data_IF_338810351520
#
_entry.id   IF_338810351520
#
_cell.length_a   1.000
_cell.length_b   1.000
_cell.length_c   1.000
_cell.angle_alpha   90.00
_cell.angle_beta   90.00
_cell.angle_gamma   90.00
#
_symmetry.space_group_name_H-M   'P 1'
#
loop_
_entity.id
_entity.type
_entity.pdbx_description
1 polymer ?
#
# COMPACT_ATOMS: atom_id res chain seq x y z
N UNK A 1 -3.78 -17.02 -32.71
CA UNK A 1 -2.12 -17.46 -31.27
C UNK A 1 -1.86 -16.29 -30.54
N UNK A 2 -1.21 -15.17 -31.39
CA UNK A 2 -0.77 -13.92 -30.56
C UNK A 2 -1.61 -13.18 -29.12
N UNK A 3 -3.29 -13.05 -30.23
CA UNK A 3 -4.03 -12.54 -28.77
C UNK A 3 -4.79 -13.66 -28.24
N UNK A 4 -4.58 -14.51 -28.63
CA UNK A 4 -5.09 -15.88 -27.66
C UNK A 4 -4.19 -16.36 -26.21
N UNK A 5 -2.71 -15.82 -26.70
CA UNK A 5 -1.68 -15.99 -25.79
C UNK A 5 -1.53 -14.59 -24.74
N UNK A 6 -2.29 -13.54 -25.08
CA UNK A 6 -2.37 -12.50 -24.18
C UNK A 6 -3.42 -12.24 -23.43
N UNK A 7 -4.74 -13.06 -23.78
CA UNK A 7 -5.78 -13.28 -22.98
C UNK A 7 -5.48 -14.28 -22.14
N UNK A 8 -4.74 -15.08 -22.12
CA UNK A 8 -4.07 -16.41 -21.26
C UNK A 8 -3.89 -15.68 -19.95
N UNK A 9 -2.51 -15.16 -20.88
CA UNK A 9 -1.46 -14.44 -19.96
C UNK A 9 -2.31 -13.21 -19.20
N UNK A 10 -3.71 -12.53 -19.31
CA UNK A 10 -4.07 -11.81 -18.61
C UNK A 10 -5.42 -12.34 -17.90
N UNK A 11 -5.67 -13.28 -18.25
CA UNK A 11 -6.83 -14.23 -17.23
C UNK A 11 -5.57 -14.85 -15.99
N UNK A 12 -4.84 -15.31 -16.55
CA UNK A 12 -3.42 -16.26 -15.56
C UNK A 12 -3.24 -15.43 -14.68
N UNK A 13 -2.92 -13.74 -14.99
CA UNK A 13 -1.94 -13.06 -14.41
C UNK A 13 -3.73 -12.07 -13.38
N UNK A 14 -4.93 -12.13 -13.66
CA UNK A 14 -5.84 -12.02 -13.05
C UNK A 14 -6.39 -12.53 -11.75
N UNK A 15 -6.50 -14.04 -12.52
CA UNK A 15 -6.59 -15.24 -11.22
C UNK A 15 -5.12 -15.11 -10.00
N UNK A 16 -3.76 -15.03 -10.59
CA UNK A 16 -2.91 -15.13 -9.54
C UNK A 16 -2.79 -13.89 -8.76
N UNK A 17 -3.13 -12.42 -9.35
CA UNK A 17 -3.02 -11.07 -8.46
C UNK A 17 -3.93 -11.48 -7.09
N UNK A 18 -5.28 -12.42 -7.37
CA UNK A 18 -5.93 -12.54 -6.17
C UNK A 18 -5.76 -13.35 -5.09
N UNK A 19 -4.97 -14.31 -5.77
CA UNK A 19 -3.95 -15.14 -4.44
C UNK A 19 -3.35 -15.00 -3.21
N UNK A 20 -2.57 -13.64 -3.58
CA UNK A 20 -1.81 -12.77 -2.54
C UNK A 20 -2.36 -11.41 -1.60
N UNK A 21 -4.12 -11.17 -2.16
CA UNK A 21 -4.51 -10.58 -1.64
C UNK A 21 -6.04 -10.94 -0.95
N UNK A 22 -7.08 -11.91 -1.75
CA UNK A 22 -7.64 -11.69 -1.85
C UNK A 22 -8.76 -12.77 -0.79
N UNK A 23 -7.04 -14.04 -0.24
CA UNK A 23 -7.96 -15.15 0.63
C UNK A 23 -8.19 -14.31 2.33
N UNK A 24 -6.75 -12.98 2.49
CA UNK A 24 -6.50 -12.84 3.78
C UNK A 24 -7.29 -11.45 3.51
N UNK A 25 -8.26 -10.84 2.85
CA UNK A 25 -9.27 -10.32 3.05
C UNK A 25 -10.20 -10.79 3.38
N UNK A 26 -10.65 -11.51 2.98
CA UNK A 26 -12.11 -13.03 3.20
C UNK A 26 -11.97 -13.31 4.56
N UNK A 27 -10.84 -13.93 5.39
CA UNK A 27 -10.26 -14.26 6.14
C UNK A 27 -10.51 -13.20 7.00
N UNK A 28 -10.06 -12.22 6.98
CA UNK A 28 -9.91 -10.88 8.18
C UNK A 28 -11.32 -9.99 7.99
N UNK A 29 -12.02 -10.18 7.16
CA UNK A 29 -12.77 -9.40 6.72
C UNK A 29 -14.22 -8.50 8.15
N UNK A 30 -14.39 -9.46 8.88
CA UNK A 30 -14.99 -8.56 10.25
C UNK A 30 -13.74 -7.66 10.56
N UNK A 31 -12.66 -7.55 10.62
CA UNK A 31 -11.55 -6.86 11.23
C UNK A 31 -11.61 -5.27 10.15
N UNK A 32 -11.18 -5.66 8.97
CA UNK A 32 -11.40 -4.75 8.03
C UNK A 32 -12.62 -3.88 7.95
N UNK A 33 -13.99 -4.57 8.01
CA UNK A 33 -15.07 -4.11 8.18
C UNK A 33 -14.95 -2.90 9.84
N UNK A 34 -14.75 -3.57 10.70
CA UNK A 34 -14.66 -2.73 11.79
C UNK A 34 -13.64 -1.67 11.69
N UNK A 35 -12.64 -1.60 11.29
CA UNK A 35 -11.19 -0.45 10.83
C UNK A 35 -12.37 0.54 9.92
N UNK A 36 -12.86 0.07 9.17
CA UNK A 36 -13.39 0.79 7.97
C UNK A 36 -14.40 1.92 8.73
N UNK A 37 -15.76 0.96 9.35
CA UNK A 37 -16.30 1.66 10.28
C UNK A 37 -15.72 2.58 11.48
N UNK A 38 -14.85 2.39 12.10
CA UNK A 38 -14.42 3.43 13.05
C UNK A 38 -13.77 4.53 12.49
N UNK A 39 -13.26 4.35 11.27
CA UNK A 39 -12.77 5.46 10.25
C UNK A 39 -13.81 6.06 9.98
N UNK A 40 -14.87 5.63 9.66
CA UNK A 40 -16.23 6.74 9.15
C UNK A 40 -16.38 6.95 10.18
N UNK A 41 -16.54 6.71 11.21
CA UNK A 41 -17.12 7.34 12.79
C UNK A 41 -16.68 8.43 13.05
N UNK A 42 -15.16 8.26 12.84
CA UNK A 42 -13.94 9.08 13.13
C UNK A 42 -14.40 10.46 12.13
N UNK A 43 -14.52 10.50 10.58
CA UNK A 43 -14.42 10.96 10.11
C UNK A 43 -16.11 11.97 9.86
N UNK A 44 -16.84 11.14 10.05
CA UNK A 44 -18.14 11.39 10.39
C UNK A 44 -17.90 12.78 11.78
N UNK A 45 -17.72 12.52 12.74
CA UNK A 45 -17.21 13.34 14.17
C UNK A 45 -16.67 14.20 13.46
N UNK A 46 -15.73 14.46 12.53
CA UNK A 46 -14.35 15.28 12.28
C UNK A 46 -15.65 16.49 11.02
N UNK A 47 -16.68 15.71 10.52
CA UNK A 47 -17.46 16.39 9.59
C UNK A 47 -18.54 17.06 10.78
N UNK A 48 -19.20 16.61 11.65
CA UNK A 48 -19.87 17.49 12.49
C UNK A 48 -19.56 18.39 13.36
N UNK A 49 -18.09 18.42 13.88
CA UNK A 49 -17.63 19.14 14.48
C UNK A 49 -17.16 20.43 13.88
N UNK A 50 -17.04 20.20 12.90
CA UNK A 50 -16.86 21.68 11.98
C UNK A 50 -18.32 22.33 11.92
N UNK A 51 -19.19 21.49 11.31
CA UNK A 51 -20.86 21.63 11.16
C UNK A 51 -21.18 22.33 12.32
N UNK A 52 -21.26 21.91 13.52
CA UNK A 52 -21.42 22.50 14.72
C UNK A 52 -20.68 23.50 15.61
N UNK A 53 -19.44 23.41 15.06
CA UNK A 53 -18.57 24.73 15.10
C UNK A 53 -19.21 25.90 14.17
N UNK A 54 -19.56 25.82 12.57
CA UNK A 54 -19.99 26.88 12.06
C UNK A 54 -21.08 27.74 12.29
N UNK A 55 -22.00 26.43 12.75
CA UNK A 55 -23.07 27.08 13.18
C UNK A 55 -23.40 27.27 14.55
N UNK A 56 -22.34 27.11 15.52
CA UNK A 56 -22.13 28.40 16.91
C UNK A 56 -21.38 29.69 16.46
N UNK A 57 -20.71 29.55 15.59
CA UNK A 57 -19.90 30.98 15.11
C UNK A 57 -21.01 32.11 14.78
N UNK A 58 -21.65 31.60 13.48
CA UNK A 58 -23.50 32.32 13.26
C UNK A 58 -23.72 32.35 14.35
N UNK A 59 -24.46 31.40 14.67
CA UNK A 59 -25.28 31.68 16.08
C UNK A 59 -24.90 32.82 17.12
N UNK A 60 -23.68 32.65 17.69
CA UNK A 60 -23.48 33.87 18.67
C UNK A 60 -23.33 35.46 18.08
N UNK A 61 -23.06 35.08 17.02
CA UNK A 61 -22.81 36.96 15.88
C UNK A 61 -24.01 37.11 16.18
N UNK A 62 -25.41 36.07 16.16
CA UNK A 62 -26.56 37.03 16.24
C UNK A 62 -27.07 37.59 17.93
N UNK A 63 -26.23 38.01 18.85
CA UNK A 63 -26.58 38.59 19.84
C UNK A 63 -27.69 37.20 20.59
N UNK A 64 -27.52 35.89 21.12
CA UNK A 64 -28.38 35.24 21.50
C UNK A 64 -28.44 35.73 22.96
N UNK A 65 -30.34 36.06 23.26
CA UNK A 65 -30.93 36.47 24.41
C UNK A 65 -30.27 35.71 25.85
N UNK A 66 -29.83 34.41 25.12
CA UNK A 66 -29.56 33.35 26.37
C UNK A 66 -28.99 32.33 25.94
N UNK A 67 -27.45 32.30 27.37
CA UNK A 67 -26.35 31.50 27.14
C UNK A 67 -26.74 30.36 26.69
N UNK A 68 -27.83 29.94 27.73
CA UNK A 68 -28.45 28.08 27.10
C UNK A 68 -28.55 27.71 25.96
N UNK A 69 -28.99 28.49 24.64
CA UNK A 69 -28.84 28.48 23.38
C UNK A 69 -27.71 27.79 23.16
N UNK A 70 -26.64 28.48 23.31
CA UNK A 70 -25.29 28.30 22.87
C UNK A 70 -24.49 26.74 23.07
N UNK A 71 -24.76 26.82 24.42
CA UNK A 71 -24.46 25.54 24.92
C UNK A 71 -24.62 24.28 24.84
N UNK A 72 -25.89 23.97 23.61
CA UNK A 72 -25.31 22.65 23.57
C UNK A 72 -24.44 21.84 22.27
N UNK A 73 -24.60 23.54 21.29
CA UNK A 73 -23.64 22.87 20.11
C UNK A 73 -21.87 23.43 21.04
N UNK A 74 -21.65 23.88 21.94
CA UNK A 74 -20.39 23.66 22.80
C UNK A 74 -19.94 22.50 23.37
N UNK A 75 -21.27 22.20 24.13
CA UNK A 75 -20.79 20.67 24.65
C UNK A 75 -20.97 19.72 23.22
N UNK A 76 -21.38 19.67 22.20
CA UNK A 76 -21.46 19.05 20.89
C UNK A 76 -19.95 18.77 20.52
N UNK A 77 -19.56 20.44 20.38
CA UNK A 77 -18.02 20.16 19.65
C UNK A 77 -17.02 19.79 20.42
N UNK A 78 -17.59 19.98 21.69
CA UNK A 78 -16.07 19.13 22.42
C UNK A 78 -16.52 17.43 22.05
N UNK A 79 -17.82 16.98 22.53
CA UNK A 79 -17.83 15.78 22.32
C UNK A 79 -17.35 15.11 20.84
N UNK A 80 -17.52 15.57 19.84
CA UNK A 80 -17.06 15.53 18.49
C UNK A 80 -15.84 15.51 18.49
N UNK A 81 -14.69 16.63 19.19
CA UNK A 81 -13.56 16.29 19.15
C UNK A 81 -13.13 15.26 20.07
N UNK A 82 -13.26 14.77 21.27
CA UNK A 82 -13.11 13.73 22.27
C UNK A 82 -13.45 12.22 21.54
N UNK A 83 -14.55 12.09 20.87
CA UNK A 83 -14.77 11.03 19.75
C UNK A 83 -13.93 11.16 18.27
N UNK A 84 -13.86 12.14 17.83
CA UNK A 84 -12.94 12.54 16.75
C UNK A 84 -11.87 11.18 17.12
N UNK A 85 -11.04 11.90 18.05
CA UNK A 85 -9.71 11.36 17.92
C UNK A 85 -9.42 9.97 19.07
N UNK A 86 -10.82 9.68 19.35
CA UNK A 86 -10.79 8.32 19.96
C UNK A 86 -11.29 7.29 18.86
N UNK A 87 -12.12 7.82 18.24
CA UNK A 87 -11.98 6.72 16.69
C UNK A 87 -10.99 6.68 15.99
N UNK A 88 -10.18 7.99 16.00
CA UNK A 88 -9.08 7.32 15.22
C UNK A 88 -7.86 6.54 15.81
N UNK A 89 -7.77 6.89 17.05
CA UNK A 89 -6.93 5.63 17.98
C UNK A 89 -7.16 4.34 17.47
N UNK A 90 -8.58 3.94 17.58
CA UNK A 90 -8.91 2.84 18.14
C UNK A 90 -8.67 1.87 16.16
N UNK A 91 -9.33 2.74 15.47
CA UNK A 91 -9.14 2.46 13.98
C UNK A 91 -7.76 2.20 13.60
N UNK A 92 -6.64 3.11 14.00
CA UNK A 92 -5.51 2.98 13.85
C UNK A 92 -4.79 1.48 14.44
N UNK A 93 -5.20 1.51 15.61
CA UNK A 93 -4.32 0.55 16.40
C UNK A 93 -5.06 -0.78 15.98
N UNK A 94 -6.55 -0.63 15.47
CA UNK A 94 -7.46 -1.86 15.10
C UNK A 94 -6.41 -2.48 13.57
N UNK A 95 -6.38 -1.61 12.60
CA UNK A 95 -6.20 -1.55 11.33
C UNK A 95 -4.48 -1.77 11.43
N UNK A 96 -3.56 -1.44 12.54
CA UNK A 96 -2.41 -2.18 12.35
C UNK A 96 -2.24 -3.43 13.05
N UNK A 97 -3.30 -3.79 13.67
CA UNK A 97 -3.29 -5.03 14.61
C UNK A 97 -3.85 -6.47 13.11
N UNK A 98 -5.06 -5.52 12.78
CA UNK A 98 -5.53 -6.68 11.38
C UNK A 98 -4.22 -7.12 10.30
N UNK A 99 -3.75 -5.72 9.73
CA UNK A 99 -2.55 -5.58 8.57
C UNK A 99 -1.35 -6.74 9.21
N UNK A 100 -0.83 -6.34 10.94
CA UNK A 100 0.49 -6.93 10.81
C UNK A 100 -0.03 -8.62 10.81
N UNK A 101 -1.46 -8.96 11.09
CA UNK A 101 -1.57 -10.09 11.15
C UNK A 101 -1.55 -10.80 9.76
N UNK A 102 -2.26 -10.18 8.56
CA UNK A 102 -1.63 -10.69 7.33
C UNK A 102 -0.43 -10.43 7.06
N UNK A 103 0.62 -9.96 7.65
CA UNK A 103 2.03 -9.65 6.93
C UNK A 103 2.35 -11.09 7.79
N UNK A 104 2.04 -11.07 9.12
CA UNK A 104 2.63 -12.52 9.49
C UNK A 104 2.25 -13.97 8.38
N UNK A 105 1.44 -13.78 8.09
CA UNK A 105 0.77 -14.78 7.36
C UNK A 105 1.44 -14.93 5.91
N UNK A 106 1.33 -13.74 5.36
CA UNK A 106 2.15 -13.60 4.04
C UNK A 106 3.61 -13.91 3.92
N UNK A 107 4.25 -13.80 5.08
CA UNK A 107 5.82 -14.00 5.76
C UNK A 107 5.69 -15.55 5.97
N UNK A 108 4.65 -16.33 6.45
CA UNK A 108 4.77 -17.92 6.36
C UNK A 108 4.21 -18.08 5.03
N UNK A 109 3.96 -17.52 4.33
CA UNK A 109 3.55 -18.16 3.09
C UNK A 109 4.85 -17.95 1.90
N UNK A 110 5.40 -16.87 1.93
CA UNK A 110 6.84 -16.64 1.17
C UNK A 110 7.68 -17.73 2.05
N UNK A 111 8.08 -17.74 2.86
CA UNK A 111 8.91 -18.73 3.49
C UNK A 111 8.46 -20.14 2.80
N UNK A 112 7.51 -20.29 3.10
CA UNK A 112 7.11 -21.99 2.76
C UNK A 112 7.78 -22.14 0.89
N UNK A 113 7.29 -21.24 0.03
CA UNK A 113 7.54 -20.82 -1.32
C UNK A 113 9.24 -21.44 -1.09
N UNK A 114 10.01 -20.44 -0.78
CA UNK A 114 11.68 -20.50 -0.96
C UNK A 114 12.01 -21.50 0.01
N UNK A 115 11.76 -22.04 1.22
CA UNK A 115 12.49 -23.57 2.23
C UNK A 115 12.86 -24.15 0.70
N UNK A 116 11.09 -24.72 -0.27
CA UNK A 116 11.89 -25.98 -1.01
C UNK A 116 13.29 -25.71 -1.98
N UNK A 117 13.15 -24.19 -2.32
CA UNK A 117 14.25 -24.19 -3.50
C UNK A 117 15.56 -23.66 -2.75
N UNK A 118 15.96 -23.54 -1.22
CA UNK A 118 16.84 -23.15 -0.56
C UNK A 118 18.44 -23.49 -1.60
N UNK A 119 18.17 -25.11 -1.31
CA UNK A 119 19.31 -26.03 -2.23
C UNK A 119 19.56 -25.50 -3.58
N UNK A 120 19.03 -24.83 -4.49
CA UNK A 120 19.08 -24.21 -6.01
C UNK A 120 19.38 -22.94 -5.65
N UNK A 121 18.74 -22.13 -4.55
CA UNK A 121 19.06 -20.37 -4.85
C UNK A 121 20.27 -20.02 -4.98
N UNK A 122 21.23 -20.65 -4.66
CA UNK A 122 22.39 -20.52 -4.99
C UNK A 122 23.34 -20.16 -6.30
N UNK A 123 22.31 -20.80 -6.92
CA UNK A 123 22.66 -20.97 -8.91
C UNK A 123 21.84 -19.89 -9.40
N UNK A 124 21.15 -19.22 -8.84
CA UNK A 124 20.02 -18.70 -10.20
C UNK A 124 19.49 -17.75 -9.26
N UNK A 125 19.27 -17.23 -8.16
CA UNK A 125 19.00 -16.05 -7.61
C UNK A 125 20.29 -15.26 -6.75
N UNK A 126 20.26 -13.99 -7.06
CA UNK A 126 20.65 -13.08 -6.02
C UNK A 126 20.62 -13.19 -4.76
N UNK A 127 21.11 -13.12 -3.65
CA UNK A 127 20.54 -13.32 -2.13
C UNK A 127 19.72 -12.08 -1.84
N UNK A 128 20.29 -10.92 -2.56
CA UNK A 128 19.83 -9.33 -2.48
C UNK A 128 18.32 -9.65 -2.69
N UNK A 129 17.80 -10.64 -3.80
CA UNK A 129 16.29 -10.39 -4.58
C UNK A 129 15.61 -10.87 -3.77
N UNK A 130 16.22 -12.18 -2.88
CA UNK A 130 15.14 -12.78 -1.95
C UNK A 130 15.09 -12.09 -0.79
N UNK A 131 16.28 -11.47 -0.10
CA UNK A 131 16.09 -10.71 0.80
C UNK A 131 14.80 -9.51 0.70
N UNK A 132 14.80 -8.53 -0.91
CA UNK A 132 14.28 -7.56 -0.78
C UNK A 132 13.00 -8.22 -0.87
N UNK A 133 12.14 -9.20 -1.68
CA UNK A 133 11.56 -9.69 -1.29
C UNK A 133 10.62 -9.88 -0.16
N UNK A 134 11.17 -10.50 0.56
CA UNK A 134 11.22 -10.96 1.55
C UNK A 134 10.95 -9.42 3.01
N UNK A 135 11.61 -8.66 2.90
CA UNK A 135 11.68 -7.14 3.27
C UNK A 135 10.44 -6.38 3.02
N UNK A 136 10.68 -5.64 1.76
CA UNK A 136 10.42 -4.19 0.94
C UNK A 136 9.35 -4.81 0.56
N UNK A 137 9.12 -5.96 -0.44
CA UNK A 137 7.68 -6.15 -0.99
C UNK A 137 6.64 -6.75 -0.27
N UNK A 138 6.53 -7.56 0.76
CA UNK A 138 6.32 -8.02 1.82
C UNK A 138 5.44 -6.37 2.65
N UNK A 139 6.32 -5.90 2.65
CA UNK A 139 6.03 -4.42 3.35
C UNK A 139 5.14 -3.76 2.79
N UNK A 140 5.46 -3.62 1.74
CA UNK A 140 4.46 -2.64 0.33
C UNK A 140 3.40 -3.29 0.41
N UNK A 141 2.74 -4.63 0.87
CA UNK A 141 1.46 -4.82 1.03
C UNK A 141 0.98 -4.34 2.09
N UNK A 142 1.18 -4.29 3.20
CA UNK A 142 0.62 -3.28 4.37
C UNK A 142 0.45 -2.25 4.25
N UNK A 143 0.81 -1.26 3.61
CA UNK A 143 1.16 0.02 2.67
C UNK A 143 -0.40 -0.26 1.82
N UNK A 144 -0.60 -1.23 1.18
CA UNK A 144 -1.96 -1.14 0.05
C UNK A 144 -3.16 -0.93 1.19
N UNK A 145 -3.11 -1.66 2.19
CA UNK A 145 -4.34 -1.76 3.10
C UNK A 145 -4.31 -0.65 3.55
N UNK A 146 -3.40 -0.17 4.38
CA UNK A 146 -3.38 0.90 5.14
C UNK A 146 -3.75 2.51 4.97
N UNK A 147 -2.80 2.44 4.01
CA UNK A 147 -2.65 3.50 3.19
C UNK A 147 -3.63 3.68 1.63
N UNK A 148 -4.23 3.09 1.43
CA UNK A 148 -5.17 2.71 0.16
C UNK A 148 -6.52 2.49 0.25
N UNK A 149 -6.73 1.13 1.16
CA UNK A 149 -7.76 0.49 0.70
C UNK A 149 -8.56 0.98 2.00
N UNK A 150 -8.24 1.72 2.97
CA UNK A 150 -9.02 1.56 4.17
C UNK A 150 -9.07 3.04 3.78
N UNK A 151 -8.56 3.94 3.73
CA UNK A 151 -8.72 6.13 3.24
C UNK A 151 -9.64 5.71 2.39
N UNK A 152 -9.52 4.86 1.04
CA UNK A 152 -10.56 4.71 -0.27
C UNK A 152 -11.66 4.47 0.26
N UNK A 153 -12.16 3.14 0.91
CA UNK A 153 -13.50 3.59 1.45
C UNK A 153 -14.23 3.91 2.29
N UNK A 154 -13.57 4.47 3.20
CA UNK A 154 -13.84 5.53 4.40
C UNK A 154 -14.00 7.12 3.42
N UNK A 155 -13.20 7.22 2.47
CA UNK A 155 -13.59 8.77 1.43
C UNK A 155 -14.92 8.24 0.59
N UNK A 156 -15.14 7.01 -0.06
CA UNK A 156 -16.12 6.98 -0.82
C UNK A 156 -16.92 6.72 -0.19
N UNK A 157 -17.63 6.44 1.34
CA UNK A 157 -18.47 6.65 2.11
C UNK A 157 -19.00 7.64 2.13
N UNK A 158 -17.81 8.50 2.73
CA UNK A 158 -18.03 10.15 3.37
C UNK A 158 -18.72 11.12 1.82
N UNK A 159 -18.06 10.85 0.95
CA UNK A 159 -18.66 11.13 -0.47
C UNK A 159 -19.79 11.43 -0.82
N UNK A 160 -20.61 9.80 -0.41
CA UNK A 160 -21.58 9.21 -1.00
C UNK A 160 -23.11 9.75 0.60
N UNK A 161 -22.18 10.43 0.94
CA UNK A 161 -23.18 10.50 2.59
C UNK A 161 -23.20 12.10 2.15
N UNK A 162 -21.63 12.81 1.69
CA UNK A 162 -21.78 14.29 1.43
C UNK A 162 -23.17 14.98 0.42
N UNK A 163 -22.96 14.15 -1.00
CA UNK A 163 -23.57 14.16 -2.16
C UNK A 163 -25.45 14.07 -1.72
N UNK A 164 -25.57 13.09 -1.02
CA UNK A 164 -27.26 12.41 -0.29
C UNK A 164 -27.16 14.19 0.64
N UNK A 165 -26.56 14.44 1.35
CA UNK A 165 -26.64 15.38 2.36
C UNK A 165 -26.97 16.36 1.29
N UNK A 166 -26.21 17.29 0.74
CA UNK A 166 -26.30 18.24 -0.05
C UNK A 166 -28.03 17.99 -0.86
N UNK A 167 -28.11 16.64 -1.50
CA UNK A 167 -29.03 16.18 -2.46
C UNK A 167 -30.37 16.33 -1.42
N UNK A 168 -30.40 16.49 -0.37
CA UNK A 168 -32.02 17.11 0.47
C UNK A 168 -32.33 18.09 0.06
N UNK A 169 -31.21 19.00 0.02
CA UNK A 169 -31.56 20.61 0.04
C UNK A 169 -31.85 20.99 -1.77
N UNK A 170 -30.54 20.76 -2.25
CA UNK A 170 -30.64 21.44 -3.64
C UNK A 170 -29.77 20.43 -4.62
N UNK A 171 -30.61 19.74 -5.51
CA UNK A 171 -30.09 18.57 -6.27
C UNK A 171 -29.38 19.17 -7.23
N UNK A 172 -29.26 20.02 -7.90
CA UNK A 172 -28.22 20.92 -8.74
C UNK A 172 -27.30 20.84 -8.01
N UNK A 173 -27.10 21.62 -7.36
CA UNK A 173 -25.60 21.51 -6.49
C UNK A 173 -25.47 20.73 -5.68
N UNK A 174 -26.03 19.40 -5.29
CA UNK A 174 -25.29 18.06 -5.05
C UNK A 174 -24.32 17.43 -6.35
N UNK A 175 -25.14 17.55 -7.36
CA UNK A 175 -25.04 17.13 -8.59
C UNK A 175 -23.64 17.74 -9.31
N UNK A 176 -23.21 19.14 -8.99
CA UNK A 176 -22.36 20.10 -9.03
C UNK A 176 -21.02 19.74 -8.20
N UNK A 177 -21.12 19.61 -6.62
CA UNK A 177 -20.57 19.14 -5.76
C UNK A 177 -20.04 17.99 -6.17
N UNK A 178 -20.52 16.76 -6.64
CA UNK A 178 -20.41 15.35 -6.41
C UNK A 178 -19.10 15.36 -7.63
N UNK A 179 -19.59 16.02 -9.01
CA UNK A 179 -18.69 15.90 -10.18
C UNK A 179 -17.25 17.14 -9.26
N UNK A 180 -17.30 18.10 -8.57
CA UNK A 180 -16.16 18.54 -8.49
C UNK A 180 -15.17 17.59 -7.18
N UNK A 181 -15.65 17.17 -6.62
CA UNK A 181 -15.39 15.82 -5.46
C UNK A 181 -14.70 14.71 -6.55
N UNK A 182 -15.64 14.02 -7.23
CA UNK A 182 -14.91 13.24 -8.19
C UNK A 182 -13.85 13.52 -9.32
N UNK A 183 -13.84 14.77 -9.73
CA UNK A 183 -12.61 15.61 -10.35
C UNK A 183 -11.76 15.43 -9.03
N UNK A 184 -11.24 16.00 -7.77
CA UNK A 184 -10.38 15.99 -6.67
C UNK A 184 -9.77 14.35 -7.03
N UNK A 185 -11.00 13.60 -6.88
CA UNK A 185 -10.15 12.30 -6.07
C UNK A 185 -9.91 11.25 -7.49
N UNK A 186 -10.36 11.67 -8.90
CA UNK A 186 -9.94 10.53 -9.75
C UNK A 186 -9.27 11.16 -10.77
N UNK A 187 -9.94 12.41 -11.33
CA UNK A 187 -9.23 12.51 -12.49
C UNK A 187 -8.00 13.54 -12.47
N UNK A 188 -8.11 14.15 -11.48
CA UNK A 188 -6.65 15.06 -11.08
C UNK A 188 -5.59 13.82 -10.53
N UNK A 189 -5.58 12.88 -9.77
CA UNK A 189 -4.57 11.76 -9.54
C UNK A 189 -4.61 11.20 -10.96
N UNK A 190 -5.39 10.94 -11.62
CA UNK A 190 -5.23 10.05 -13.14
C UNK A 190 -4.18 10.61 -13.67
N UNK A 191 -4.91 12.01 -14.09
CA UNK A 191 -3.77 12.95 -15.02
C UNK A 191 -2.57 13.04 -14.24
N UNK A 192 -2.12 12.97 -13.09
CA UNK A 192 -0.88 13.31 -12.32
C UNK A 192 -0.16 11.62 -12.34
N UNK A 193 -0.84 10.96 -12.21
CA UNK A 193 -0.31 9.23 -13.07
C UNK A 193 0.72 9.56 -13.99
N UNK A 194 -0.63 9.71 -15.20
CA UNK A 194 0.05 9.53 -16.49
C UNK A 194 1.09 10.30 -16.73
N UNK A 195 1.36 11.77 -16.38
CA UNK A 195 2.13 12.80 -16.68
C UNK A 195 3.53 12.30 -16.14
N UNK A 196 3.80 12.05 -14.51
CA UNK A 196 4.71 11.55 -14.23
C UNK A 196 5.28 10.37 -13.83
N UNK A 197 4.50 9.62 -15.09
CA UNK A 197 5.09 7.62 -14.74
C UNK A 197 6.30 7.85 -15.10
N UNK A 198 6.75 8.19 -16.40
CA UNK A 198 7.85 8.00 -17.01
C UNK A 198 8.97 8.69 -16.53
N UNK A 199 8.66 10.07 -15.36
CA UNK A 199 10.09 10.64 -14.56
C UNK A 199 10.12 9.69 -13.53
N UNK A 200 9.38 8.91 -12.62
CA UNK A 200 9.06 7.89 -11.61
C UNK A 200 10.18 7.00 -11.87
N UNK A 201 9.97 6.08 -13.23
CA UNK A 201 10.31 5.35 -13.28
C UNK A 201 12.11 5.11 -13.73
N UNK A 202 12.15 6.79 -14.77
CA UNK A 202 13.59 7.27 -14.31
C UNK A 202 14.02 7.43 -13.55
N UNK A 203 13.28 7.93 -12.45
CA UNK A 203 14.24 8.72 -11.18
C UNK A 203 14.66 7.02 -10.12
N UNK A 204 13.82 5.78 -10.12
CA UNK A 204 14.21 4.55 -9.80
C UNK A 204 15.07 3.85 -10.59
N UNK A 205 15.27 4.53 -11.89
CA UNK A 205 16.89 3.93 -12.99
C UNK A 205 17.90 4.71 -12.19
N UNK A 206 18.02 5.88 -12.29
CA UNK A 206 18.79 6.62 -11.56
C UNK A 206 19.36 6.00 -10.38
N UNK A 207 18.51 6.36 -9.34
CA UNK A 207 18.62 5.88 -7.88
C UNK A 207 19.38 4.40 -8.06
N UNK A 208 18.61 3.41 -8.79
CA UNK A 208 19.38 1.82 -8.84
C UNK A 208 20.85 1.71 -9.33
N UNK A 209 20.93 2.50 -10.59
CA UNK A 209 22.67 2.92 -10.86
C UNK A 209 23.41 4.03 -9.93
N UNK A 210 22.76 4.97 -9.66
CA UNK A 210 23.67 5.49 -8.01
C UNK A 210 23.98 4.24 -6.87
N UNK A 211 22.83 3.68 -6.51
CA UNK A 211 23.20 2.67 -5.72
C UNK A 211 24.66 1.43 -6.08
N UNK A 212 24.24 0.98 -7.36
CA UNK A 212 25.29 0.35 -7.72
C UNK A 212 26.50 0.95 -7.68
N UNK A 213 26.88 1.90 -8.31
CA UNK A 213 28.32 2.62 -8.52
C UNK A 213 28.27 3.08 -6.96
N UNK A 214 27.85 3.33 -6.12
CA UNK A 214 28.40 3.97 -4.68
C UNK A 214 28.68 2.30 -4.08
N UNK A 215 27.83 1.26 -4.05
CA UNK A 215 28.46 0.03 -3.72
C UNK A 215 29.88 -0.13 -4.38
N UNK A 216 29.81 -0.13 -5.57
CA UNK A 216 31.31 -0.81 -6.53
C UNK A 216 32.48 0.40 -5.50
N UNK A 217 32.01 1.28 -5.70
CA UNK A 217 33.11 2.67 -5.31
C UNK A 217 33.55 2.25 -3.80
N UNK A 218 32.48 1.92 -2.89
CA UNK A 218 33.06 1.88 -0.86
C UNK A 218 33.55 0.62 -1.49
N UNK A 219 33.17 -0.82 -2.15
CA UNK A 219 34.05 -2.00 -2.05
C UNK A 219 35.58 -1.83 -2.53
N UNK A 220 35.54 -0.83 -3.61
CA UNK A 220 36.78 -0.45 -4.38
C UNK A 220 37.73 0.51 -3.91
N UNK A 221 37.32 1.30 -2.87
CA UNK A 221 37.84 2.51 -2.30
C UNK A 221 39.16 2.26 -2.38
N UNK A 222 39.90 1.67 -1.88
CA UNK A 222 41.71 1.30 -2.09
C UNK A 222 41.68 1.21 -3.26
N UNK A 223 41.51 1.07 -4.01
CA UNK A 223 41.73 1.22 -5.71
C UNK A 223 41.60 2.35 -5.95
N UNK A 224 40.68 3.36 -5.90
CA UNK A 224 40.76 4.65 -6.22
C UNK A 224 41.37 5.72 -5.33
N UNK A 225 41.92 5.27 -3.90
CA UNK A 225 42.81 5.77 -3.51
C UNK A 225 44.39 5.49 -3.53
N UNK A 226 44.76 4.43 -3.83
CA UNK A 226 46.04 4.14 -4.34
C UNK A 226 46.47 4.26 -5.70
N UNK A 227 45.21 4.81 -6.71
CA UNK A 227 45.73 5.26 -7.92
C UNK A 227 45.66 6.40 -8.01
N UNK A 228 45.22 7.43 -6.85
CA UNK A 228 45.20 8.98 -6.45
C UNK A 228 44.31 8.97 -7.37
N UNK A 229 42.95 8.74 -8.11
CA UNK A 229 41.42 9.34 -8.29
C UNK A 229 40.75 9.17 -7.42
N UNK A 230 41.45 9.69 -6.35
CA UNK A 230 39.96 9.66 -5.76
C UNK A 230 39.06 11.39 -5.55
N UNK A 231 39.43 12.52 -6.31
CA UNK A 231 38.65 13.51 -6.87
C UNK A 231 37.95 13.02 -7.91
N UNK A 232 38.04 12.17 -9.11
CA UNK A 232 37.44 11.71 -9.94
C UNK A 232 36.19 11.07 -9.81
N UNK A 233 36.10 10.22 -8.83
CA UNK A 233 35.53 9.47 -8.13
C UNK A 233 34.33 10.37 -7.06
N UNK A 234 34.45 11.21 -6.54
CA UNK A 234 33.95 12.11 -5.89
C UNK A 234 32.84 12.63 -7.56
N UNK A 235 33.87 13.49 -8.34
CA UNK A 235 33.01 14.05 -9.72
C UNK A 235 31.89 12.92 -10.46
N UNK A 236 32.20 12.11 -10.57
CA UNK A 236 31.12 10.66 -10.77
C UNK A 236 30.47 10.57 -10.13
N UNK A 237 30.40 10.41 -9.35
CA UNK A 237 29.24 10.40 -7.92
C UNK A 237 28.83 11.71 -7.74
N UNK A 238 28.71 12.90 -7.58
CA UNK A 238 28.03 13.99 -7.94
C UNK A 238 27.36 14.10 -9.48
N UNK A 239 28.13 13.81 -10.25
CA UNK A 239 27.19 13.98 -12.06
C UNK A 239 25.92 12.64 -11.51
N UNK A 240 26.28 12.01 -10.81
CA UNK A 240 25.00 10.47 -10.82
C UNK A 240 24.10 11.45 -9.73
N UNK A 241 24.29 12.11 -8.86
CA UNK A 241 23.49 12.57 -8.23
C UNK A 241 22.93 13.88 -8.82
N UNK A 242 23.22 15.02 -9.33
CA UNK A 242 23.13 15.46 -10.24
C UNK A 242 22.46 15.37 -11.73
N UNK A 243 22.06 14.01 -11.89
CA UNK A 243 21.20 13.66 -13.14
C UNK A 243 19.84 13.11 -12.29
N UNK A 244 20.30 11.98 -11.11
CA UNK A 244 18.79 12.04 -10.44
C UNK A 244 18.17 13.07 -9.82
N UNK A 245 18.61 14.20 -9.40
CA UNK A 245 18.08 15.64 -8.90
C UNK A 245 17.66 15.94 -10.11
N UNK A 246 18.15 16.09 -11.15
CA UNK A 246 17.04 16.82 -11.98
C UNK A 246 15.89 16.27 -12.33
N UNK A 247 15.54 14.81 -12.37
CA UNK A 247 14.34 13.94 -12.70
C UNK A 247 13.49 14.92 -11.03
N UNK A 248 13.93 14.58 -9.99
CA UNK A 248 14.09 14.78 -8.99
C UNK A 248 13.11 16.08 -8.77
N UNK A 249 13.45 17.41 -9.21
CA UNK A 249 13.31 18.27 -9.65
C UNK A 249 12.29 18.36 -10.38
N UNK A 250 12.09 17.63 -11.47
CA UNK A 250 11.01 18.01 -12.65
C UNK A 250 9.81 17.50 -11.70
N UNK A 251 9.94 16.55 -11.24
CA UNK A 251 8.77 15.78 -10.17
C UNK A 251 7.99 16.57 -9.06
N UNK A 252 8.72 17.29 -8.31
CA UNK A 252 8.62 18.23 -7.27
C UNK A 252 8.20 19.36 -7.70
N UNK A 253 8.38 19.53 -8.89
CA UNK A 253 7.59 21.22 -9.72
C UNK A 253 6.34 20.73 -10.14
N UNK A 254 6.06 19.32 -11.12
CA UNK A 254 4.98 18.44 -11.04
C UNK A 254 4.04 18.46 -9.75
N UNK A 255 4.08 18.08 -8.63
CA UNK A 255 3.52 17.66 -7.34
C UNK A 255 2.72 19.49 -6.79
N UNK A 256 4.02 20.18 -7.08
CA UNK A 256 3.76 21.49 -6.34
C UNK A 256 2.27 22.16 -6.95
N UNK A 257 2.74 22.05 -8.62
CA UNK A 257 1.46 22.48 -9.52
C UNK A 257 0.14 21.68 -9.13
N UNK A 258 0.07 20.53 -8.98
CA UNK A 258 -0.72 19.54 -8.78
C UNK A 258 -1.57 20.45 -7.38
N UNK A 259 -0.52 20.09 -6.26
CA UNK A 259 -0.81 20.48 -5.18
C UNK A 259 -1.87 22.02 -5.21
N UNK A 260 -1.18 23.29 -5.60
CA UNK A 260 -1.90 24.35 -6.38
C UNK A 260 -2.96 24.39 -6.63
N UNK A 261 -3.37 23.66 -7.91
CA UNK A 261 -4.69 23.39 -8.24
C UNK A 261 -5.32 22.78 -7.86
N UNK A 262 -5.32 21.87 -6.83
CA UNK A 262 -6.07 21.62 -5.98
C UNK A 262 -6.66 21.87 -5.27
N UNK A 263 -5.62 23.06 -4.43
CA UNK A 263 -5.87 24.34 -3.30
C UNK A 263 -7.18 25.26 -3.98
N UNK A 264 -6.69 25.86 -5.34
CA UNK A 264 -7.23 26.61 -6.12
C UNK A 264 -9.05 25.66 -6.31
N UNK A 265 -8.99 24.62 -6.67
CA UNK A 265 -10.32 23.64 -6.72
C UNK A 265 -10.81 23.93 -5.39
N UNK A 266 -10.15 23.50 -4.34
CA UNK A 266 -11.10 23.35 -3.03
C UNK A 266 -11.31 25.30 -2.83
N UNK A 267 -10.77 26.12 -2.96
CA UNK A 267 -11.18 27.71 -2.48
C UNK A 267 -12.48 28.05 -3.43
N UNK A 268 -12.50 27.09 -4.83
CA UNK A 268 -13.22 27.51 -5.91
C UNK A 268 -14.67 26.85 -5.19
N UNK A 269 -14.65 25.63 -4.65
CA UNK A 269 -15.55 25.00 -3.74
C UNK A 269 -16.13 25.74 -2.81
N UNK A 270 -15.14 26.28 -1.90
CA UNK A 270 -15.56 27.07 -0.55
C UNK A 270 -16.44 28.34 -1.25
N UNK A 271 -16.11 28.78 -2.16
CA UNK A 271 -16.88 30.41 -3.03
C UNK A 271 -18.07 30.15 -3.44
N UNK A 272 -18.12 29.14 -3.68
CA UNK A 272 -19.58 28.05 -4.61
C UNK A 272 -20.57 27.93 -3.82
N UNK A 273 -20.13 27.13 -2.82
CA UNK A 273 -20.96 27.09 -1.27
C UNK A 273 -21.27 27.80 -0.74
N UNK A 274 -20.39 28.39 -0.57
CA UNK A 274 -20.51 30.07 0.19
C UNK A 274 -21.91 31.13 -0.25
N UNK A 275 -21.90 30.69 -1.85
CA UNK A 275 -22.65 31.85 -2.50
C UNK A 275 -24.08 31.02 -2.92
N UNK A 276 -23.94 29.65 -2.78
CA UNK A 276 -25.06 28.90 -2.88
C UNK A 276 -26.10 28.88 -1.62
N UNK A 277 -25.12 28.76 -0.65
CA UNK A 277 -26.08 29.12 1.12
C UNK A 277 -26.25 30.05 1.45
N UNK A 278 -25.57 31.04 0.42
CA UNK A 278 -26.30 32.55 0.65
C UNK A 278 -27.52 33.09 -0.07
N UNK A 279 -27.65 32.48 -1.35
CA UNK A 279 -28.99 32.36 -2.24
C UNK A 279 -30.23 31.93 -1.60
N UNK A 280 -30.05 30.14 -1.05
CA UNK A 280 -30.76 29.78 -0.68
C UNK A 280 -31.13 30.54 0.81
N UNK A 281 -30.31 30.59 1.53
CA UNK A 281 -30.84 31.64 3.12
C UNK A 281 -31.60 32.79 2.56
N UNK A 282 -31.47 33.58 1.37
CA UNK A 282 -32.29 35.25 0.82
C UNK A 282 -33.62 34.62 0.22
N UNK A 283 -33.63 33.45 -0.44
CA UNK A 283 -34.66 32.38 -0.88
C UNK A 283 -35.60 31.90 0.43
N UNK A 284 -35.03 31.88 1.90
CA UNK A 284 -35.63 31.78 3.07
C UNK A 284 -35.84 29.97 3.07
N UNK A 285 -35.42 29.52 2.17
CA UNK A 285 -35.39 28.01 2.32
C UNK A 285 -34.49 27.24 3.15
N UNK A 286 -33.46 28.34 3.41
CA UNK A 286 -32.12 28.04 4.44
C UNK A 286 -31.99 29.02 5.76
N UNK A 287 -32.32 28.35 7.10
CA UNK A 287 -31.54 29.69 7.80
C UNK A 287 -30.38 30.43 7.94
N UNK A 288 -29.96 31.53 7.57
CA UNK A 288 -28.57 32.30 7.68
C UNK A 288 -27.72 31.87 8.50
N UNK A 289 -28.19 31.38 9.78
CA UNK A 289 -27.21 30.75 10.37
C UNK A 289 -26.24 29.30 10.01
N UNK A 290 -26.84 28.92 9.10
CA UNK A 290 -26.43 27.51 8.47
C UNK A 290 -25.07 28.14 7.65
N UNK A 291 -24.95 28.78 7.19
CA UNK A 291 -23.77 29.31 6.02
C UNK A 291 -22.80 28.67 5.95
N UNK A 292 -22.08 29.08 7.28
CA UNK A 292 -20.72 29.28 8.18
C UNK A 292 -20.75 27.50 8.21
N UNK A 293 -21.76 26.31 8.72
CA UNK A 293 -21.94 24.99 8.84
C UNK A 293 -21.94 24.71 8.00
N UNK A 294 -22.27 25.21 6.60
CA UNK A 294 -22.00 24.37 5.20
C UNK A 294 -20.82 24.78 4.43
N UNK A 295 -20.36 25.77 4.90
CA UNK A 295 -18.85 26.39 4.50
C UNK A 295 -17.70 25.39 5.16
N UNK A 296 -17.81 25.30 6.32
CA UNK A 296 -16.94 24.50 7.08
C UNK A 296 -16.74 23.24 7.10
N UNK A 297 -17.94 22.25 6.34
CA UNK A 297 -17.61 21.13 6.20
C UNK A 297 -17.14 20.37 5.16
N UNK A 298 -16.44 21.81 4.19
CA UNK A 298 -15.84 20.99 3.12
C UNK A 298 -14.21 20.69 3.31
N UNK A 299 -14.02 21.36 4.67
CA UNK A 299 -12.34 21.24 4.88
C UNK A 299 -12.57 19.32 5.07
N UNK A 300 -13.26 19.42 6.68
CA UNK A 300 -12.75 17.47 6.76
C UNK A 300 -13.28 16.80 5.43
N UNK A 301 -14.27 17.07 4.27
CA UNK A 301 -14.47 16.40 3.26
C UNK A 301 -13.12 16.46 2.80
N UNK A 302 -12.30 17.50 2.14
CA UNK A 302 -11.30 17.55 1.54
C UNK A 302 -10.18 16.87 2.08
N UNK A 303 -9.82 16.79 3.28
CA UNK A 303 -9.08 16.14 4.32
C UNK A 303 -8.79 14.79 4.18
N UNK A 304 -10.55 14.28 4.07
CA UNK A 304 -10.43 12.95 4.00
C UNK A 304 -10.47 12.10 2.49
N UNK A 305 -10.57 13.25 1.62
CA UNK A 305 -10.31 12.83 0.21
C UNK A 305 -9.08 12.80 -0.16
N UNK A 306 -8.02 13.89 0.49
CA UNK A 306 -6.80 13.80 -0.27
C UNK A 306 -6.02 12.39 -0.26
N UNK A 307 -5.84 11.90 1.04
CA UNK A 307 -5.18 10.05 0.84
C UNK A 307 -5.79 9.18 -0.26
N UNK A 308 -6.72 9.67 -0.88
CA UNK A 308 -6.85 8.77 -1.96
C UNK A 308 -6.45 8.93 -2.73
N UNK A 309 -6.15 9.97 -3.75
CA UNK A 309 -5.30 10.49 -4.38
C UNK A 309 -3.65 10.74 -4.67
N UNK A 310 -3.60 9.89 -3.24
CA UNK A 310 -1.80 9.58 -3.44
C UNK A 310 -1.82 8.17 -3.30
N UNK A 311 -2.77 7.63 -2.68
CA UNK A 311 -2.85 5.93 -3.07
C UNK A 311 -2.66 5.54 -4.22
N UNK A 312 -3.66 6.13 -5.19
CA UNK A 312 -3.67 6.19 -6.55
C UNK A 312 -2.52 6.37 -7.52
N UNK A 313 -1.87 7.14 -6.75
CA UNK A 313 -0.09 7.63 -6.97
C UNK A 313 0.67 6.28 -7.00
N UNK A 314 0.33 5.50 -5.93
CA UNK A 314 1.00 4.20 -5.26
C UNK A 314 0.91 2.92 -6.24
N UNK A 315 -0.26 2.78 -6.75
CA UNK A 315 -0.62 1.90 -7.30
C UNK A 315 0.55 0.90 -8.67
N UNK A 316 1.63 2.23 -9.17
CA UNK A 316 2.50 0.87 -9.75
C UNK A 316 3.77 0.55 -9.06
N UNK A 317 4.17 1.18 -7.88
CA UNK A 317 4.65 0.14 -7.26
C UNK A 317 4.29 -0.91 -6.46
N UNK A 318 2.88 -0.89 -6.01
CA UNK A 318 2.09 -2.17 -5.58
C UNK A 318 2.25 -3.49 -6.57
N UNK A 319 1.71 -2.56 -8.26
CA UNK A 319 2.22 -3.38 -9.32
C UNK A 319 3.11 -4.24 -9.18
N UNK A 320 4.54 -3.48 -9.52
CA UNK A 320 5.59 -3.98 -9.55
C UNK A 320 6.05 -5.04 -8.25
N UNK A 321 5.74 -4.85 -7.31
CA UNK A 321 5.75 -5.44 -5.85
C UNK A 321 5.52 -6.92 -6.06
N UNK A 322 3.61 -6.83 -6.52
CA UNK A 322 3.48 -7.95 -6.62
C UNK A 322 3.73 -8.88 -8.07
N UNK A 323 4.02 -8.75 -9.35
CA UNK A 323 4.84 -9.10 -10.10
C UNK A 323 5.98 -9.52 -9.47
N UNK A 324 6.72 -9.06 -8.63
CA UNK A 324 7.55 -9.86 -8.25
C UNK A 324 7.71 -10.95 -7.38
N UNK A 325 6.73 -10.57 -6.51
CA UNK A 325 6.32 -11.91 -5.70
C UNK A 325 5.56 -12.79 -6.13
N UNK A 326 5.01 -12.41 -7.24
CA UNK A 326 4.42 -13.97 -8.75
C UNK A 326 5.83 -14.42 -9.46
N UNK A 327 6.75 -13.89 -9.63
CA UNK A 327 7.84 -14.47 -10.45
C UNK A 327 8.47 -15.53 -9.58
N UNK A 328 8.69 -15.08 -8.05
CA UNK A 328 9.31 -15.80 -7.19
C UNK A 328 8.26 -17.36 -6.90
N UNK A 329 6.79 -17.19 -6.98
CA UNK A 329 5.91 -17.97 -6.76
C UNK A 329 5.75 -19.16 -8.24
N UNK A 330 6.46 -18.71 -9.72
CA UNK A 330 5.97 -19.28 -10.50
C UNK A 330 7.28 -19.60 -10.64
N UNK A 331 8.71 -19.30 -10.31
CA UNK A 331 9.73 -20.41 -10.30
C UNK A 331 9.80 -21.80 -9.74
N UNK A 332 9.14 -21.21 -8.27
CA UNK A 332 8.62 -22.29 -7.13
C UNK A 332 7.99 -24.06 -7.71
N UNK A 333 6.80 -23.51 -8.38
CA UNK A 333 6.10 -24.54 -8.86
C UNK A 333 6.70 -24.90 -9.76
N UNK A 334 7.44 -24.53 -10.89
CA UNK A 334 7.82 -25.18 -11.86
C UNK A 334 8.82 -26.55 -11.83
N UNK A 335 10.04 -25.82 -10.75
CA UNK A 335 10.77 -26.87 -10.17
C UNK A 335 10.66 -27.58 -9.07
N UNK A 336 9.63 -27.46 -8.21
CA UNK A 336 9.25 -28.28 -7.46
C UNK A 336 8.25 -29.60 -8.15
N UNK A 337 7.85 -29.18 -9.22
CA UNK A 337 7.19 -30.47 -10.11
C UNK A 337 8.11 -31.21 -10.88
N UNK A 338 9.25 -30.37 -11.28
CA UNK A 338 10.34 -31.04 -12.34
C UNK A 338 11.32 -31.98 -11.10
N UNK A 339 11.77 -30.99 -10.01
CA UNK A 339 12.46 -32.08 -9.19
C UNK A 339 11.57 -33.19 -8.75
N UNK A 340 10.30 -33.53 -8.20
CA UNK A 340 9.47 -34.15 -7.89
C UNK A 340 9.42 -35.43 -9.00
N UNK A 341 9.42 -34.92 -10.05
CA UNK A 341 9.40 -35.83 -11.53
C UNK A 341 10.62 -36.63 -11.81
N UNK A 342 11.85 -36.33 -11.30
CA UNK A 342 12.90 -36.57 -11.45
C UNK A 342 13.27 -37.27 -10.45
N UNK A 343 13.28 -37.19 -9.00
CA UNK A 343 13.37 -37.94 -8.33
C UNK A 343 12.50 -39.51 -8.63
N UNK A 344 11.23 -38.98 -8.87
CA UNK A 344 10.05 -40.71 -8.93
C UNK A 344 10.45 -41.14 -10.40
N UNK A 345 11.36 -39.79 -11.20
CA UNK A 345 12.05 -41.19 -12.54
C UNK A 345 13.39 -41.18 -12.02
N UNK A 346 14.42 -41.16 -10.75
CA UNK A 346 15.52 -41.92 -10.18
C UNK A 346 14.77 -42.81 -9.83
N UNK A 347 13.72 -43.03 -8.76
CA UNK A 347 13.42 -44.03 -8.12
C UNK A 347 12.36 -45.44 -8.86
N UNK A 348 12.41 -45.28 -10.19
CA UNK A 348 11.69 -46.29 -10.94
C UNK A 348 12.73 -46.66 -12.14
N UNK A 349 13.84 -45.32 -12.60
CA UNK A 349 14.94 -46.08 -13.59
C UNK A 349 16.27 -46.57 -12.46
N UNK A 350 16.19 -46.95 -11.20
CA UNK A 350 17.22 -47.12 -10.43
C UNK A 350 17.26 -48.85 -10.85
N UNK A 351 18.36 -49.44 -11.16
CA UNK A 351 18.41 -51.05 -11.09
C UNK A 351 17.80 -51.65 -10.24
N UNK A 352 17.01 -53.05 -10.69
CA UNK A 352 16.39 -53.44 -9.24
C UNK A 352 17.67 -54.42 -8.59
N UNK A 353 18.59 -53.84 -8.01
CA UNK A 353 19.25 -54.63 -6.99
C UNK A 353 19.21 -55.05 -5.70
N UNK A 354 17.39 -53.96 -5.47
CA UNK A 354 16.60 -54.83 -4.06
C UNK A 354 16.53 -56.27 -4.51
N UNK A 355 15.72 -56.67 -5.46
CA UNK A 355 15.62 -58.08 -6.19
C UNK A 355 16.66 -58.95 -5.69
N UNK A 356 18.22 -58.72 -5.93
CA UNK A 356 19.05 -59.77 -6.45
C UNK A 356 20.06 -59.82 -4.29
N UNK A 357 20.24 -58.74 -3.57
CA UNK A 357 20.52 -58.83 -2.51
C UNK A 357 19.84 -59.34 -1.40
N UNK A 358 18.35 -59.89 -1.66
CA UNK A 358 17.88 -60.36 -1.01
C UNK A 358 17.83 -62.19 -0.84
N UNK A 359 18.41 -62.54 -1.91
CA UNK A 359 18.75 -64.31 -2.83
C UNK A 359 20.18 -64.65 -1.81
N UNK A 360 21.60 -63.72 -2.40
CA UNK A 360 22.22 -64.05 -1.31
C UNK A 360 22.91 -64.21 -0.20
N UNK A 361 21.73 -63.64 0.88
CA UNK A 361 21.76 -63.52 2.39
C UNK A 361 21.17 -65.11 3.15
N UNK A 362 21.10 -65.93 2.58
CA UNK A 362 20.91 -67.49 2.74
C UNK A 362 21.78 -68.28 2.87
N UNK A 363 22.99 -68.36 2.47
CA UNK A 363 23.92 -69.41 2.29
C UNK A 363 25.75 -69.06 2.54
N UNK A 364 25.71 -68.18 3.24
CA UNK A 364 27.03 -67.96 3.97
C UNK A 364 27.39 -68.23 5.47
N UNK A 365 27.47 -69.44 5.72
CA UNK A 365 28.04 -69.49 7.56
C UNK A 365 29.55 -68.98 7.53
N UNK A 366 29.68 -67.82 8.17
CA UNK A 366 31.01 -67.34 8.28
C UNK A 366 31.09 -67.95 9.57
N UNK A 367 32.44 -68.77 9.84
CA UNK A 367 33.16 -68.61 10.81
C UNK A 367 33.66 -68.03 11.30
N UNK A 368 33.33 -67.59 12.81
CA UNK A 368 34.32 -66.18 13.59
C UNK A 368 35.58 -66.82 14.05
N UNK A 369 36.86 -65.94 13.57
CA UNK A 369 38.41 -66.27 14.31
C UNK A 369 38.40 -64.91 14.83
N UNK A 370 38.32 -65.16 16.24
CA UNK A 370 38.78 -63.91 17.30
C UNK A 370 39.98 -64.39 16.90
N UNK A 371 41.06 -63.19 16.80
CA UNK A 371 42.30 -62.85 17.77
C UNK A 371 42.85 -62.38 18.65
N UNK A 372 43.67 -63.00 19.42
CA UNK A 372 43.84 -62.29 21.03
C UNK A 372 44.81 -61.01 20.69
N UNK A 373 44.79 -60.27 21.92
CA UNK A 373 45.41 -59.23 22.53
C UNK A 373 45.04 -57.74 22.55
N UNK A 374 44.62 -57.78 23.54
CA UNK A 374 44.85 -56.51 24.27
C UNK A 374 44.61 -56.42 25.76
N UNK A 375 44.25 -57.23 26.94
CA UNK A 375 44.75 -56.99 28.12
C UNK A 375 45.52 -56.23 28.90
N UNK A 376 45.40 -55.51 29.38
CA UNK A 376 46.31 -54.38 30.43
C UNK A 376 45.76 -53.53 30.97
N UNK A 377 45.23 -53.47 32.62
CA UNK A 377 45.25 -52.37 33.27
C UNK A 377 44.91 -51.50 32.96
N UNK A 378 43.74 -50.40 33.21
CA UNK A 378 43.35 -50.72 34.70
C UNK A 378 41.70 -50.24 34.92
#
# INVERSE_FOLDING_TARGET
MEAEHEQIETARNGSVKSSWISPYVAQYRWRFAGVVALGTCAACCAVLLLFTSGFLISKSALRPENILMVYVPIVGVRAFGIFRAVFRYIERLAGHDAVLRVLADQRVKLYRILEPQALFLRSRMQTGDVLGALAEDVERLQDIYLRTVFPAITALILYGAAVISFGTVDLGFALWMGLYLLFLIGLLPAITLKITWKQKVRLKKENSHLYTRLTDGVLGIGDWLASGRAAEFVRLQEEGEERADSVRRSLRRWTRWRDLIAQCIIGLMVVSVTLWAGNEAAAGQLPAVMIAAFVLVLFPLTEALLPVSDAVERIPEYRQSLDRLQHLEGKGHTHGVKSGIDETKQLAEAPSESAEMTNRSRDQRIRLRIPPKLRGDI
#
